data_IF_965906546640
#
_entry.id   IF_965906546640
#
_cell.length_a   1.000
_cell.length_b   1.000
_cell.length_c   1.000
_cell.angle_alpha   90.00
_cell.angle_beta   90.00
_cell.angle_gamma   90.00
#
_symmetry.space_group_name_H-M   'P 1'
#
loop_
_entity.id
_entity.type
_entity.pdbx_description
1 polymer ?
#
# COMPACT_ATOMS: atom_id res chain seq x y z
N UNK A 1 -19.77 59.92 -22.06
CA UNK A 1 -18.69 59.75 -20.68
C UNK A 1 -18.72 58.87 -19.74
N UNK A 2 -17.83 58.10 -18.96
CA UNK A 2 -17.43 57.22 -19.78
C UNK A 2 -17.40 55.78 -18.62
N UNK A 3 -16.90 54.71 -19.22
CA UNK A 3 -16.74 53.60 -19.26
C UNK A 3 -16.85 52.52 -18.11
N UNK A 4 -17.60 51.24 -18.59
CA UNK A 4 -16.97 49.97 -17.85
C UNK A 4 -16.40 49.05 -19.10
N UNK A 5 -15.16 48.65 -19.23
CA UNK A 5 -14.75 47.39 -19.90
C UNK A 5 -14.02 46.63 -19.33
N UNK A 6 -14.70 45.10 -19.36
CA UNK A 6 -13.35 44.05 -19.02
C UNK A 6 -13.90 43.50 -17.77
N UNK A 7 -13.93 41.92 -18.07
CA UNK A 7 -12.43 41.72 -18.46
C UNK A 7 -12.50 39.75 -19.33
N UNK A 8 -12.24 39.93 -20.70
CA UNK A 8 -11.96 38.68 -21.05
C UNK A 8 -12.29 37.36 -20.85
N UNK A 9 -12.80 36.46 -21.46
CA UNK A 9 -12.80 34.84 -20.88
C UNK A 9 -11.28 34.52 -21.99
N UNK A 10 -10.36 34.24 -21.22
CA UNK A 10 -9.27 33.56 -21.61
C UNK A 10 -9.30 32.53 -21.22
N UNK A 11 -9.64 31.45 -22.28
CA UNK A 11 -8.55 30.32 -22.59
C UNK A 11 -9.32 28.84 -21.26
N UNK A 12 -10.02 27.97 -21.80
CA UNK A 12 -10.04 26.96 -21.14
C UNK A 12 -8.45 26.22 -21.70
N UNK A 13 -7.78 25.80 -20.44
CA UNK A 13 -7.00 24.44 -20.99
C UNK A 13 -7.17 23.21 -22.07
N UNK A 14 -6.53 23.29 -23.11
CA UNK A 14 -7.09 21.64 -23.59
C UNK A 14 -6.65 20.94 -23.03
N UNK A 15 -7.56 19.43 -23.02
CA UNK A 15 -7.00 18.51 -22.58
C UNK A 15 -6.54 17.93 -23.90
N UNK A 16 -5.11 17.45 -23.56
CA UNK A 16 -4.34 16.47 -24.36
C UNK A 16 -5.42 15.02 -24.71
N UNK A 17 -5.36 14.90 -25.66
CA UNK A 17 -5.95 13.81 -26.74
C UNK A 17 -5.81 12.64 -26.26
N UNK A 18 -6.93 11.77 -25.71
CA UNK A 18 -6.24 10.19 -24.85
C UNK A 18 -6.63 9.06 -25.62
N UNK A 19 -5.64 9.26 -26.90
CA UNK A 19 -5.36 8.18 -27.65
C UNK A 19 -4.18 7.59 -28.00
N UNK A 20 -3.72 6.27 -27.25
CA UNK A 20 -2.94 5.37 -27.85
C UNK A 20 -2.78 4.43 -26.83
N UNK A 21 -3.65 3.17 -26.54
CA UNK A 21 -3.03 2.09 -25.54
C UNK A 21 -2.72 0.72 -26.65
N UNK A 22 -1.15 0.86 -26.77
CA UNK A 22 -0.74 -0.70 -26.92
C UNK A 22 -1.35 -1.82 -25.78
N UNK A 23 -1.56 -3.11 -26.93
CA UNK A 23 -1.92 -4.10 -25.67
C UNK A 23 -0.65 -5.11 -25.79
N UNK A 24 0.24 -4.83 -24.36
CA UNK A 24 1.53 -5.67 -23.89
C UNK A 24 1.06 -6.51 -22.69
N UNK A 25 0.78 -7.89 -23.08
CA UNK A 25 0.97 -8.86 -21.87
C UNK A 25 1.80 -9.38 -21.58
N UNK A 26 2.38 -9.16 -20.44
CA UNK A 26 4.06 -9.22 -20.10
C UNK A 26 3.84 -9.93 -18.34
N UNK A 27 3.61 -10.89 -18.29
CA UNK A 27 3.43 -11.65 -16.72
C UNK A 27 4.79 -11.46 -16.36
N UNK A 28 5.25 -10.10 -15.48
CA UNK A 28 6.22 -10.19 -14.41
C UNK A 28 6.04 -9.41 -12.99
N UNK A 29 5.93 -10.17 -12.45
CA UNK A 29 5.59 -9.54 -10.69
C UNK A 29 6.77 -8.31 -10.83
N UNK A 30 6.37 -7.78 -10.12
CA UNK A 30 7.00 -6.07 -9.88
C UNK A 30 8.27 -6.90 -8.76
N UNK A 31 9.68 -6.52 -8.96
CA UNK A 31 10.28 -6.32 -8.14
C UNK A 31 9.87 -6.04 -6.78
N UNK A 32 9.99 -6.53 -5.76
CA UNK A 32 9.89 -6.45 -4.38
C UNK A 32 10.85 -5.64 -3.45
N UNK A 33 10.57 -4.44 -3.95
CA UNK A 33 11.66 -3.22 -4.08
C UNK A 33 11.16 -2.14 -3.22
N UNK A 34 10.88 -1.91 -2.16
CA UNK A 34 10.27 -1.22 -1.72
C UNK A 34 10.43 0.55 -1.68
N UNK A 35 10.09 0.86 -3.24
CA UNK A 35 11.09 2.26 -3.41
C UNK A 35 10.28 3.39 -2.74
N UNK A 36 11.12 4.14 -1.88
CA UNK A 36 11.15 4.84 -0.65
C UNK A 36 10.35 6.45 -1.68
N UNK A 37 9.44 6.33 -1.54
CA UNK A 37 8.64 7.93 -2.39
C UNK A 37 7.36 7.63 -2.87
N UNK A 38 7.07 6.18 -3.14
CA UNK A 38 6.00 5.99 -3.86
C UNK A 38 4.69 6.18 -2.89
N UNK A 39 3.80 7.30 -3.59
CA UNK A 39 2.77 8.03 -3.16
C UNK A 39 2.09 6.49 -2.57
N UNK A 40 1.52 6.42 -1.26
CA UNK A 40 0.69 5.53 -0.80
C UNK A 40 -0.93 5.75 -1.68
N UNK A 41 -1.40 4.13 -1.96
CA UNK A 41 -3.05 4.16 -2.79
C UNK A 41 -3.95 4.42 -1.28
N UNK A 42 -5.20 4.79 -1.60
CA UNK A 42 -6.35 4.76 -0.85
C UNK A 42 -6.12 3.42 -0.35
N UNK A 43 -6.12 2.24 -0.71
CA UNK A 43 -6.55 1.58 0.17
C UNK A 43 -5.37 1.38 1.29
N UNK A 44 -3.88 1.45 0.79
CA UNK A 44 -2.73 2.00 2.10
C UNK A 44 -2.91 2.29 3.13
N UNK A 45 -3.49 3.79 2.60
CA UNK A 45 -3.58 5.08 3.61
C UNK A 45 -4.88 4.45 4.29
N UNK A 46 -5.61 4.18 4.05
CA UNK A 46 -7.00 3.45 4.85
C UNK A 46 -6.40 2.72 5.92
N UNK A 47 -5.95 1.13 5.23
CA UNK A 47 -4.90 0.49 6.09
C UNK A 47 -4.31 0.93 7.37
N UNK A 48 -3.41 1.73 6.64
CA UNK A 48 -2.46 2.39 7.76
C UNK A 48 -3.26 3.70 8.58
N UNK A 49 -4.36 3.91 8.65
CA UNK A 49 -4.85 5.05 9.38
C UNK A 49 -5.64 4.24 10.70
N UNK A 50 -6.03 2.47 9.86
CA UNK A 50 -7.02 1.97 11.25
C UNK A 50 -5.93 1.28 12.12
N UNK A 51 -4.39 1.32 11.67
CA UNK A 51 -3.36 0.49 12.30
C UNK A 51 -2.20 1.69 13.04
N UNK A 52 -2.15 2.78 12.45
CA UNK A 52 -1.25 3.98 13.08
C UNK A 52 -1.53 4.30 14.17
N UNK A 53 -2.53 3.91 15.04
CA UNK A 53 -2.79 4.62 16.32
C UNK A 53 -3.19 3.65 17.06
N UNK A 54 -2.86 2.51 16.77
CA UNK A 54 -3.07 0.94 17.59
C UNK A 54 -1.64 0.33 17.65
N UNK A 55 -0.50 0.98 17.53
CA UNK A 55 0.78 0.10 17.79
C UNK A 55 0.81 0.04 18.80
N UNK A 56 1.45 -0.99 19.84
CA UNK A 56 1.70 -1.67 20.62
C UNK A 56 2.64 -1.98 20.81
N UNK A 57 3.45 -2.51 19.44
CA UNK A 57 4.66 -3.11 19.33
C UNK A 57 5.70 -2.59 20.04
N UNK A 58 6.68 -3.39 20.96
CA UNK A 58 7.35 -2.95 21.64
C UNK A 58 9.04 -2.27 20.42
N UNK A 59 9.49 -1.44 20.70
CA UNK A 59 10.39 -1.00 20.27
C UNK A 59 10.27 -0.33 18.72
N UNK A 60 9.15 -0.74 18.41
CA UNK A 60 8.70 -0.35 17.07
C UNK A 60 7.81 1.36 16.90
N UNK A 61 8.17 2.48 16.44
CA UNK A 61 7.93 3.67 15.98
C UNK A 61 7.33 4.24 14.56
N UNK A 62 7.00 5.19 14.18
CA UNK A 62 7.01 6.23 13.39
C UNK A 62 8.19 6.16 12.43
N UNK A 63 8.35 6.71 11.40
CA UNK A 63 7.27 6.57 10.20
C UNK A 63 6.64 4.99 10.04
N UNK A 64 5.07 4.77 10.02
CA UNK A 64 4.27 3.52 9.51
C UNK A 64 4.25 3.34 7.92
N UNK A 65 4.51 2.43 7.56
CA UNK A 65 4.42 1.51 5.86
C UNK A 65 3.45 0.98 5.54
N UNK A 66 2.58 1.15 4.39
CA UNK A 66 1.63 0.23 4.08
C UNK A 66 2.23 0.10 2.69
N UNK A 67 1.72 -1.84 2.48
CA UNK A 67 2.01 -2.01 0.34
C UNK A 67 1.22 -2.80 0.46
N UNK A 68 0.67 -2.84 -0.56
CA UNK A 68 -0.20 -3.46 -1.58
C UNK A 68 0.54 -5.10 -2.02
N UNK A 69 0.43 -6.04 -2.43
CA UNK A 69 0.66 -7.36 -2.66
C UNK A 69 -0.16 -8.48 -3.36
N UNK A 70 -0.14 -8.19 -4.78
CA UNK A 70 -1.47 -9.31 -5.48
C UNK A 70 -0.57 -10.90 -5.33
N UNK A 71 -1.70 -11.99 -4.72
CA UNK A 71 -1.27 -13.18 -4.43
C UNK A 71 -2.78 -13.77 -4.68
N UNK A 72 -2.71 -15.07 -5.46
CA UNK A 72 -3.55 -15.76 -5.66
C UNK A 72 -4.75 -15.31 -6.24
N UNK A 73 -4.78 -14.27 -6.75
CA UNK A 73 -5.47 -13.54 -8.16
C UNK A 73 -6.44 -12.37 -7.30
N UNK A 74 -5.78 -12.44 -5.79
CA UNK A 74 -6.25 -11.27 -4.72
C UNK A 74 -5.35 -10.21 -4.04
N UNK A 75 -5.73 -8.95 -3.88
CA UNK A 75 -4.89 -7.89 -3.07
C UNK A 75 -4.90 -7.91 -2.18
N UNK A 76 -3.60 -8.01 -1.89
CA UNK A 76 -3.39 -8.07 0.07
C UNK A 76 -3.00 -6.44 0.39
N UNK A 77 -3.38 -5.96 1.47
CA UNK A 77 -2.61 -4.43 1.68
C UNK A 77 -2.06 -4.84 3.68
N UNK A 78 -1.06 -4.88 3.56
CA UNK A 78 0.15 -5.28 4.50
C UNK A 78 0.54 -4.10 5.35
N UNK A 79 0.54 -3.45 6.68
CA UNK A 79 0.82 -2.61 7.21
C UNK A 79 2.16 -3.02 8.27
N UNK A 80 3.35 -2.14 8.29
CA UNK A 80 4.49 -2.85 9.11
C UNK A 80 4.64 -1.06 9.29
N UNK A 81 5.69 -1.27 10.35
CA UNK A 81 6.71 -0.06 10.91
C UNK A 81 8.35 -0.52 11.17
N UNK A 82 9.01 0.17 11.74
CA UNK A 82 10.50 -0.21 11.62
C UNK A 82 10.68 -0.18 12.82
N UNK A 83 11.44 -1.44 13.88
CA UNK A 83 12.30 -1.58 14.70
C UNK A 83 13.60 -0.60 14.31
N UNK A 84 14.15 -0.69 16.31
CA UNK A 84 15.30 0.25 16.52
C UNK A 84 16.76 -0.15 15.65
N UNK A 85 16.71 -1.07 15.32
CA UNK A 85 17.59 -2.22 14.52
C UNK A 85 16.99 -1.68 12.76
N UNK A 86 16.11 -0.86 12.60
CA UNK A 86 15.75 -0.82 11.10
C UNK A 86 14.63 -1.59 10.52
N UNK A 87 14.86 -2.76 10.98
CA UNK A 87 13.99 -3.72 10.97
C UNK A 87 12.75 -3.21 10.79
N UNK A 88 12.22 -4.02 9.25
CA UNK A 88 10.60 -4.30 8.99
C UNK A 88 9.87 -5.13 9.80
N UNK A 89 8.85 -4.78 11.00
CA UNK A 89 7.98 -5.34 11.59
C UNK A 89 6.59 -5.26 11.14
N UNK A 90 5.75 -6.74 11.36
CA UNK A 90 4.37 -6.74 10.69
C UNK A 90 3.49 -6.91 11.12
N UNK A 91 2.47 -5.22 11.23
CA UNK A 91 1.39 -5.06 12.15
C UNK A 91 -0.15 -5.96 12.02
N UNK A 92 -0.25 -5.62 10.52
CA UNK A 92 -1.85 -6.39 10.19
C UNK A 92 -1.67 -6.60 8.77
N UNK A 93 -2.06 -7.69 8.31
CA UNK A 93 -2.94 -7.76 6.62
C UNK A 93 -4.30 -7.76 6.29
N UNK A 94 -5.05 -6.70 5.56
CA UNK A 94 -5.92 -6.80 4.75
C UNK A 94 -6.26 -7.87 3.76
N UNK A 95 -7.08 -8.03 3.13
CA UNK A 95 -7.62 -8.25 1.77
C UNK A 95 -8.16 -7.27 1.35
N UNK A 96 -7.95 -7.27 0.08
CA UNK A 96 -8.71 -5.60 -0.36
C UNK A 96 -10.31 -6.94 -1.32
N UNK A 97 -11.23 -6.17 -0.71
CA UNK A 97 -12.23 -7.13 -1.13
C UNK A 97 -13.17 -6.00 -1.31
N UNK A 98 -13.57 -5.33 -2.88
CA UNK A 98 -14.66 -4.53 -3.58
C UNK A 98 -13.92 -2.77 -2.63
N UNK A 99 -15.11 -2.83 -1.82
CA UNK A 99 -15.48 -1.70 -1.17
C UNK A 99 -14.66 -1.58 0.46
N UNK A 100 -14.42 -2.84 0.37
CA UNK A 100 -13.52 -3.47 2.38
C UNK A 100 -12.29 -3.54 2.35
N UNK A 101 -11.71 -3.25 3.38
CA UNK A 101 -10.34 -3.95 4.10
C UNK A 101 -10.64 -5.03 5.18
N UNK A 102 -10.55 -6.55 4.14
CA UNK A 102 -10.82 -7.37 5.69
C UNK A 102 -10.03 -7.42 6.25
N UNK A 103 -9.56 -7.58 7.51
CA UNK A 103 -8.11 -8.50 8.34
C UNK A 103 -8.06 -9.38 7.80
N UNK A 104 -7.30 -10.52 7.84
CA UNK A 104 -6.90 -11.72 7.18
C UNK A 104 -6.06 -12.18 8.84
N UNK A 105 -6.20 -13.49 9.36
CA UNK A 105 -5.92 -14.24 10.39
C UNK A 105 -4.36 -14.60 9.96
N UNK A 106 -3.75 -14.54 11.00
CA UNK A 106 -2.14 -14.34 10.81
C UNK A 106 -1.49 -15.63 9.74
N UNK A 107 -2.10 -17.12 10.34
CA UNK A 107 -1.98 -18.25 9.73
C UNK A 107 -2.48 -18.40 7.96
N UNK A 108 -3.10 -17.43 7.61
CA UNK A 108 -3.95 -17.24 6.01
C UNK A 108 -2.81 -16.03 5.57
N UNK A 109 -1.85 -15.82 5.82
CA UNK A 109 -1.34 -14.70 4.94
C UNK A 109 -0.71 -14.85 4.09
N UNK A 110 -0.83 -14.00 3.07
CA UNK A 110 0.12 -14.90 1.60
C UNK A 110 1.45 -15.03 1.93
N UNK A 111 1.67 -16.31 1.69
CA UNK A 111 3.11 -17.01 1.69
C UNK A 111 4.08 -15.81 1.30
N UNK A 112 4.69 -15.37 0.26
CA UNK A 112 5.67 -14.23 -0.04
C UNK A 112 5.71 -13.07 1.21
N UNK A 113 5.11 -12.90 2.07
CA UNK A 113 4.93 -11.85 3.18
C UNK A 113 6.11 -12.38 3.95
N UNK A 114 5.82 -13.81 4.57
CA UNK A 114 6.90 -14.56 5.22
C UNK A 114 8.27 -14.18 5.03
N UNK A 115 8.54 -14.13 3.30
CA UNK A 115 10.37 -13.74 3.08
C UNK A 115 10.74 -12.24 3.59
N UNK A 116 9.32 -11.43 3.43
CA UNK A 116 9.53 -9.92 3.91
C UNK A 116 9.87 -10.07 5.87
N UNK A 117 8.73 -10.55 5.80
CA UNK A 117 8.52 -10.41 8.09
C UNK A 117 8.92 -11.82 8.44
N UNK A 118 10.33 -12.31 8.04
CA UNK A 118 10.59 -13.59 8.77
C UNK A 118 10.32 -13.61 10.41
N UNK A 119 11.02 -12.70 10.65
CA UNK A 119 11.01 -12.50 12.54
C UNK A 119 9.99 -12.63 12.92
N UNK A 120 8.89 -11.93 12.46
CA UNK A 120 7.42 -11.51 12.69
C UNK A 120 6.67 -13.32 12.50
N UNK A 121 6.75 -13.89 11.72
CA UNK A 121 5.91 -14.78 10.71
C UNK A 121 6.69 -16.34 10.76
N UNK A 122 7.57 -16.39 11.13
CA UNK A 122 8.54 -17.92 11.14
C UNK A 122 7.85 -18.39 12.50
N UNK A 123 7.85 -17.68 13.74
CA UNK A 123 7.57 -17.90 14.92
C UNK A 123 5.68 -18.98 14.86
N UNK A 124 5.23 -18.61 14.05
CA UNK A 124 3.61 -19.04 13.52
C UNK A 124 3.61 -20.22 12.85
N UNK A 125 4.86 -20.58 12.34
CA UNK A 125 5.50 -21.92 11.37
C UNK A 125 6.25 -22.74 11.91
N UNK A 126 6.69 -22.21 13.19
CA UNK A 126 7.52 -23.09 13.60
C UNK A 126 7.03 -24.66 14.35
N UNK A 127 7.19 -25.66 14.42
CA UNK A 127 7.24 -26.72 15.00
C UNK A 127 6.10 -26.92 16.18
N UNK A 128 4.95 -27.70 16.13
CA UNK A 128 4.56 -28.36 17.07
C UNK A 128 5.37 -29.37 17.53
N UNK A 129 6.34 -29.35 18.29
CA UNK A 129 7.06 -30.48 18.82
C UNK A 129 6.10 -30.82 19.84
#
# INVERSE_FOLDING_TARGET
MPVHQSPDHSLAPAYPDVHHLPPGSGLGAPPLDTEPGRPLSGREKLALALCARACRLVDVGPPFGAETIAWRGSAYVYVFGWDSDGGRRLFEVFRDKDETLEPVLAFQYPVPLRKLFKHDLDPLYGDRR
#
